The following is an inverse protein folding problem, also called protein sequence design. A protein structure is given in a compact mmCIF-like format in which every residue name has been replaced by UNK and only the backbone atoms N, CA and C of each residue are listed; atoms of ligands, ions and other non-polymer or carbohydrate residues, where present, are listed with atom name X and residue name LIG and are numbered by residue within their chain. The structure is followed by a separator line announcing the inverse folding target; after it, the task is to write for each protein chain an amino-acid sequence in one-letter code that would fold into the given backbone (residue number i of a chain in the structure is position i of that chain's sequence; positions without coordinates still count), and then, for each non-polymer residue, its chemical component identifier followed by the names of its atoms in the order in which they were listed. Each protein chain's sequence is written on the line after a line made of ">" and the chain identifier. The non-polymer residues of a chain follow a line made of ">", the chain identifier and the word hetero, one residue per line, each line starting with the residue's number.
data_IF_188945186103
#
_entry.id   IF_188945186103
#
_cell.length_a   1.000
_cell.length_b   1.000
_cell.length_c   1.000
_cell.angle_alpha   90.00
_cell.angle_beta   90.00
_cell.angle_gamma   90.00
#
_symmetry.space_group_name_H-M   'P 1'
#
loop_
_entity.id
_entity.type
_entity.pdbx_description
1 polymer ?
#
# COMPACT_ATOMS: atom_id res chain seq x y z
N UNK A 1 31.81 -24.74 -34.88
CA UNK A 1 31.05 -25.46 -33.91
C UNK A 1 31.30 -25.63 -32.93
N UNK A 2 30.07 -25.07 -31.81
CA UNK A 2 29.89 -26.11 -30.35
C UNK A 2 31.05 -25.18 -29.72
N UNK A 3 30.40 -24.21 -28.54
CA UNK A 3 29.54 -24.49 -27.06
C UNK A 3 30.24 -24.47 -26.37
N UNK A 4 30.41 -23.02 -25.45
CA UNK A 4 29.66 -23.01 -24.28
C UNK A 4 29.94 -23.84 -23.18
N UNK A 5 30.52 -23.55 -22.41
CA UNK A 5 30.42 -23.69 -20.88
C UNK A 5 30.97 -23.21 -19.71
N UNK A 6 29.87 -22.06 -19.75
CA UNK A 6 29.86 -21.55 -18.51
C UNK A 6 29.15 -22.85 -17.75
N UNK A 7 29.70 -22.69 -16.29
CA UNK A 7 29.24 -23.31 -14.90
C UNK A 7 30.35 -23.18 -13.91
N UNK A 8 29.90 -22.15 -13.02
CA UNK A 8 30.20 -22.15 -11.60
C UNK A 8 31.64 -22.44 -10.83
N UNK A 9 31.60 -21.17 -9.82
CA UNK A 9 32.73 -21.55 -8.93
C UNK A 9 32.35 -19.74 -8.35
N UNK A 10 31.61 -19.80 -7.12
CA UNK A 10 32.11 -19.09 -6.38
C UNK A 10 31.27 -19.57 -4.69
N UNK A 11 31.70 -20.99 -4.64
CA UNK A 11 30.72 -21.14 -3.10
C UNK A 11 32.38 -21.65 -2.29
N UNK A 12 32.00 -20.45 -1.73
CA UNK A 12 33.09 -21.04 -0.31
C UNK A 12 33.95 -19.80 0.58
N UNK A 13 32.86 -18.79 1.55
CA UNK A 13 33.97 -18.67 2.99
C UNK A 13 32.80 -18.27 3.80
N UNK A 14 32.44 -19.65 4.80
CA UNK A 14 31.31 -19.49 6.01
C UNK A 14 32.92 -20.22 6.92
N UNK A 15 33.62 -19.12 7.44
CA UNK A 15 33.71 -18.98 8.96
C UNK A 15 33.81 -17.92 9.84
N UNK A 16 33.06 -18.52 10.91
CA UNK A 16 33.01 -18.27 12.66
C UNK A 16 34.01 -16.68 12.61
N UNK A 17 33.52 -15.65 13.41
CA UNK A 17 33.60 -15.76 15.09
C UNK A 17 33.04 -14.16 15.18
N UNK A 18 31.95 -14.25 16.14
CA UNK A 18 31.69 -13.09 16.98
C UNK A 18 30.32 -13.59 17.77
N UNK A 19 30.60 -14.61 18.82
CA UNK A 19 30.22 -14.48 20.12
C UNK A 19 30.26 -13.79 20.80
N UNK A 20 29.32 -12.07 20.94
CA UNK A 20 29.06 -11.26 22.02
C UNK A 20 28.20 -10.27 21.75
N UNK A 21 26.98 -9.67 21.98
CA UNK A 21 25.29 -9.26 21.58
C UNK A 21 24.99 -9.62 20.54
N UNK A 22 24.14 -10.27 20.73
CA UNK A 22 22.74 -10.59 20.22
C UNK A 22 22.19 -9.88 19.14
N UNK A 23 22.51 -8.57 19.30
CA UNK A 23 21.86 -7.25 19.03
C UNK A 23 22.58 -6.58 18.06
N UNK A 24 23.59 -6.88 17.63
CA UNK A 24 24.79 -6.17 17.12
C UNK A 24 24.35 -6.27 15.46
N UNK A 25 24.74 -5.16 14.24
CA UNK A 25 24.34 -5.17 13.27
C UNK A 25 25.10 -6.56 12.64
N UNK A 26 24.36 -6.82 11.63
CA UNK A 26 24.84 -8.10 10.58
C UNK A 26 24.55 -8.11 9.62
N UNK A 27 25.16 -8.62 8.88
CA UNK A 27 25.30 -8.29 7.07
C UNK A 27 24.34 -9.53 6.61
N UNK A 28 23.59 -9.17 5.46
CA UNK A 28 22.96 -10.08 4.64
C UNK A 28 22.54 -9.63 3.11
N UNK A 29 22.18 -11.09 2.45
CA UNK A 29 22.56 -10.65 1.12
C UNK A 29 20.73 -10.43 0.44
N UNK A 30 21.29 -10.16 -0.72
CA UNK A 30 19.84 -10.26 -1.66
C UNK A 30 19.74 -11.74 -2.14
N UNK A 31 18.50 -12.28 -2.12
CA UNK A 31 17.98 -13.68 -2.92
C UNK A 31 17.89 -13.23 -4.46
N UNK A 32 17.77 -11.89 -4.44
CA UNK A 32 17.59 -11.82 -6.46
C UNK A 32 17.56 -9.99 -6.38
N UNK A 33 18.22 -9.84 -7.57
CA UNK A 33 18.40 -7.98 -8.00
C UNK A 33 17.00 -7.37 -7.99
N UNK A 34 15.89 -7.59 -8.87
CA UNK A 34 14.95 -7.38 -9.69
C UNK A 34 13.81 -7.38 -8.50
N UNK A 35 13.44 -6.13 -7.98
CA UNK A 35 11.71 -6.20 -7.54
C UNK A 35 11.08 -6.84 -8.64
N UNK A 36 9.39 -7.99 -8.05
CA UNK A 36 8.66 -8.79 -9.25
C UNK A 36 7.71 -7.45 -9.97
N UNK A 37 7.56 -6.48 -9.45
CA UNK A 37 6.50 -5.60 -10.15
C UNK A 37 6.81 -4.36 -9.62
N UNK A 38 5.99 -3.07 -10.14
CA UNK A 38 5.56 -2.10 -10.06
C UNK A 38 6.08 -0.85 -11.18
N UNK A 39 6.07 0.42 -11.21
CA UNK A 39 6.50 1.10 -11.99
C UNK A 39 7.98 1.01 -11.66
N UNK A 40 8.26 1.56 -10.82
CA UNK A 40 9.85 2.21 -10.18
C UNK A 40 10.91 1.14 -10.01
N UNK A 41 10.18 0.00 -10.46
CA UNK A 41 10.69 -1.99 -10.33
C UNK A 41 11.64 -1.50 -11.89
N UNK A 42 11.36 -0.40 -12.67
CA UNK A 42 11.66 -0.34 -14.28
C UNK A 42 13.31 0.14 -14.24
N UNK A 43 13.37 1.22 -13.15
CA UNK A 43 14.16 2.17 -13.33
C UNK A 43 15.43 1.44 -12.30
N UNK A 44 15.37 0.87 -11.19
CA UNK A 44 15.99 0.43 -9.89
C UNK A 44 16.20 -0.82 -10.02
N UNK A 45 17.05 -1.39 -9.77
CA UNK A 45 17.61 -2.47 -9.10
C UNK A 45 18.34 -2.58 -7.85
N UNK A 46 18.58 -3.95 -6.32
CA UNK A 46 18.76 -4.11 -6.13
C UNK A 46 20.79 -4.32 -6.06
N UNK A 47 21.61 -3.71 -5.86
CA UNK A 47 22.81 -4.44 -6.06
C UNK A 47 23.37 -5.79 -5.45
N UNK A 48 23.84 -6.54 -5.61
CA UNK A 48 24.03 -7.70 -5.14
C UNK A 48 25.17 -7.93 -4.43
N UNK A 49 25.24 -7.31 -3.46
CA UNK A 49 25.83 -7.49 -2.05
C UNK A 49 25.61 -7.44 -0.88
N UNK A 50 26.62 -7.99 0.31
CA UNK A 50 25.72 -8.05 1.35
C UNK A 50 25.71 -6.54 2.15
N UNK A 51 24.56 -6.84 2.64
CA UNK A 51 24.09 -5.31 3.03
C UNK A 51 23.89 -5.56 4.80
N UNK A 52 23.76 -4.24 5.64
CA UNK A 52 23.67 -4.00 6.75
C UNK A 52 22.17 -4.22 7.51
N UNK A 53 22.32 -5.33 8.01
CA UNK A 53 21.01 -5.22 8.89
C UNK A 53 20.93 -4.68 10.47
N UNK A 54 20.40 -3.47 10.94
CA UNK A 54 20.28 -3.58 11.89
C UNK A 54 19.03 -3.42 13.11
N UNK A 55 19.09 -3.69 14.23
CA UNK A 55 18.03 -3.71 15.10
C UNK A 55 18.56 -2.84 16.08
N UNK A 56 17.41 -2.14 16.63
CA UNK A 56 17.37 -0.66 17.55
C UNK A 56 15.65 -0.81 18.39
N UNK A 57 15.83 -0.41 19.65
CA UNK A 57 15.09 -0.26 20.29
C UNK A 57 15.18 1.21 21.03
N UNK A 58 14.09 1.97 20.98
CA UNK A 58 14.08 3.26 21.54
C UNK A 58 12.91 3.45 22.93
N UNK A 59 13.44 3.61 23.95
CA UNK A 59 12.56 3.85 25.38
C UNK A 59 11.90 4.88 25.03
N UNK A 60 10.58 4.41 25.61
CA UNK A 60 8.95 5.20 25.48
C UNK A 60 8.19 4.97 26.50
N UNK A 61 7.19 5.40 26.53
CA UNK A 61 5.90 4.96 27.40
C UNK A 61 5.67 3.49 26.52
N UNK A 62 5.61 3.49 25.02
CA UNK A 62 5.38 2.22 24.60
C UNK A 62 6.65 2.19 24.23
N UNK A 63 7.90 0.95 24.07
CA UNK A 63 8.74 0.35 23.61
C UNK A 63 8.52 0.27 22.20
N UNK A 64 9.47 0.66 21.03
CA UNK A 64 9.45 0.89 19.47
C UNK A 64 10.78 0.25 19.56
N UNK A 65 10.42 -0.54 18.58
CA UNK A 65 11.51 -1.52 18.40
C UNK A 65 11.65 -1.18 16.22
N UNK A 66 13.11 -1.14 15.93
CA UNK A 66 13.44 -0.93 14.92
C UNK A 66 13.89 -2.27 14.15
N UNK A 67 13.58 -2.41 13.29
CA UNK A 67 14.53 -3.38 12.12
C UNK A 67 15.12 -2.45 10.62
N UNK A 68 16.09 -2.13 10.14
CA UNK A 68 16.52 -1.47 9.33
C UNK A 68 17.16 -2.25 8.93
N UNK A 69 17.00 -1.94 7.57
CA UNK A 69 18.45 -2.52 5.87
C UNK A 69 18.81 -1.60 5.32
N UNK A 70 19.82 -1.50 5.23
CA UNK A 70 20.58 -0.15 4.11
C UNK A 70 20.67 -1.22 3.02
N UNK A 71 19.87 -1.04 2.07
CA UNK A 71 20.34 -1.41 1.05
C UNK A 71 20.82 -0.54 0.01
N UNK A 72 22.41 -0.96 -0.89
CA UNK A 72 22.39 -0.27 -2.13
C UNK A 72 21.60 -0.66 -3.55
N UNK A 73 20.80 0.86 -4.12
CA UNK A 73 20.01 0.10 -5.11
C UNK A 73 21.07 1.39 -6.45
N UNK A 74 21.17 0.86 -7.66
CA UNK A 74 21.22 1.37 -8.95
C UNK A 74 20.57 1.59 -9.64
N UNK A 75 20.18 2.78 -10.27
CA UNK A 75 19.64 2.97 -11.66
C UNK A 75 20.01 2.29 -12.83
N UNK A 76 18.82 1.38 -13.20
CA UNK A 76 19.00 0.71 -14.46
C UNK A 76 18.80 1.34 -15.54
N UNK A 77 17.90 2.42 -15.54
CA UNK A 77 17.48 3.28 -16.83
C UNK A 77 17.30 4.57 -16.72
N UNK A 78 17.75 5.71 -17.51
CA UNK A 78 17.58 7.26 -17.19
C UNK A 78 16.27 7.33 -17.12
N UNK A 79 15.57 8.27 -16.99
CA UNK A 79 14.25 8.80 -17.25
C UNK A 79 14.21 10.73 -17.06
N UNK A 80 14.98 10.75 -18.56
CA UNK A 80 14.39 12.35 -19.19
C UNK A 80 13.34 13.53 -18.39
N UNK A 81 12.24 12.73 -18.31
CA UNK A 81 11.33 13.10 -18.17
C UNK A 81 11.18 13.19 -15.90
N UNK A 82 11.88 12.72 -15.19
CA UNK A 82 11.66 12.12 -14.32
C UNK A 82 13.53 13.58 -13.66
N UNK A 83 14.07 13.70 -14.59
CA UNK A 83 15.49 14.49 -14.59
C UNK A 83 14.50 16.09 -14.51
N UNK A 84 13.97 16.28 -15.35
CA UNK A 84 12.92 17.99 -15.33
C UNK A 84 11.94 18.28 -14.11
N UNK A 85 11.55 17.13 -13.32
CA UNK A 85 10.61 17.86 -12.27
C UNK A 85 11.38 17.75 -11.22
N UNK A 86 11.45 18.61 -9.76
CA UNK A 86 11.57 18.74 -8.82
C UNK A 86 12.27 17.18 -7.81
N UNK A 87 12.78 17.01 -7.36
CA UNK A 87 13.00 15.42 -6.66
C UNK A 87 11.43 15.48 -5.64
N UNK A 88 11.05 16.34 -5.38
CA UNK A 88 10.25 16.50 -4.27
C UNK A 88 9.30 16.07 -5.09
N UNK A 89 8.64 16.83 -5.39
CA UNK A 89 7.37 16.86 -6.73
C UNK A 89 7.22 15.63 -7.33
N UNK A 90 8.31 14.27 -7.51
CA UNK A 90 7.97 13.09 -7.84
C UNK A 90 7.12 12.53 -6.72
N UNK A 91 6.19 11.87 -7.20
CA UNK A 91 5.00 11.32 -6.41
C UNK A 91 4.84 9.78 -6.69
N UNK A 92 5.09 8.95 -6.04
CA UNK A 92 4.60 7.40 -6.15
C UNK A 92 3.27 6.93 -5.48
N UNK A 93 2.88 6.47 -6.40
CA UNK A 93 1.00 5.77 -6.25
C UNK A 93 1.60 4.44 -5.88
N UNK A 94 1.33 4.08 -4.58
CA UNK A 94 1.25 2.90 -4.00
C UNK A 94 0.24 3.44 -2.60
N UNK A 95 -0.67 1.74 -2.36
CA UNK A 95 -1.04 1.65 -1.83
C UNK A 95 -0.86 1.74 -0.13
N UNK A 96 0.59 0.58 -0.16
CA UNK A 96 1.00 -0.06 0.59
C UNK A 96 2.62 0.62 1.19
N UNK A 97 3.42 1.23 0.13
CA UNK A 97 4.52 1.65 0.37
C UNK A 97 5.03 2.22 -1.20
N UNK A 98 6.55 2.84 -1.16
CA UNK A 98 7.12 3.05 -2.48
C UNK A 98 7.51 1.79 -2.93
N UNK A 99 8.21 1.28 -2.10
CA UNK A 99 9.05 -0.25 -2.51
C UNK A 99 9.32 -1.20 -0.66
N UNK A 100 9.67 -2.21 -1.29
CA UNK A 100 9.18 -3.12 -0.45
C UNK A 100 10.14 -4.22 -0.38
N UNK A 101 10.58 -5.02 0.62
CA UNK A 101 11.67 -5.55 0.51
C UNK A 101 11.07 -6.80 1.82
N UNK A 102 11.54 -8.32 1.58
CA UNK A 102 10.66 -8.61 2.46
C UNK A 102 12.09 -9.70 2.49
N UNK A 103 12.07 -9.76 4.32
CA UNK A 103 13.20 -10.44 4.88
C UNK A 103 12.85 -11.95 4.60
N UNK A 104 14.22 -12.57 4.85
CA UNK A 104 13.40 -14.41 4.38
C UNK A 104 14.33 -14.97 5.50
N UNK A 105 14.33 -15.86 5.95
CA UNK A 105 14.69 -17.12 6.83
C UNK A 105 15.69 -18.15 6.18
N UNK A 106 16.51 -19.14 6.57
CA UNK A 106 17.59 -19.87 5.93
C UNK A 106 17.01 -20.62 4.62
N UNK A 107 15.58 -20.44 4.76
CA UNK A 107 14.67 -21.60 4.16
C UNK A 107 13.87 -20.69 3.19
N UNK A 108 14.39 -19.28 2.57
CA UNK A 108 13.62 -18.48 1.92
C UNK A 108 12.11 -18.18 2.27
N UNK A 109 11.86 -18.80 3.96
CA UNK A 109 10.59 -18.61 4.02
C UNK A 109 10.27 -16.84 4.79
N UNK A 110 8.95 -16.23 4.02
CA UNK A 110 8.90 -14.68 4.81
C UNK A 110 9.02 -14.86 6.34
N UNK A 111 10.07 -13.87 7.02
CA UNK A 111 9.95 -13.21 8.25
C UNK A 111 9.22 -12.18 8.14
N UNK A 112 9.55 -11.06 7.92
CA UNK A 112 9.10 -9.73 7.82
C UNK A 112 9.27 -8.88 6.79
N UNK A 113 8.25 -7.75 6.23
CA UNK A 113 8.21 -7.23 5.12
C UNK A 113 8.85 -5.37 5.84
N UNK A 114 10.16 -4.85 5.44
CA UNK A 114 10.38 -3.61 5.73
C UNK A 114 10.25 -2.78 4.17
N UNK A 115 9.86 -1.11 4.51
CA UNK A 115 9.01 -0.22 3.37
C UNK A 115 10.56 0.56 3.65
N UNK A 116 10.76 1.47 2.52
CA UNK A 116 11.12 2.48 2.04
C UNK A 116 11.23 3.28 3.49
N UNK A 117 12.14 4.18 4.17
CA UNK A 117 12.17 4.77 5.54
C UNK A 117 12.05 6.24 5.07
N UNK A 118 10.59 6.95 5.58
CA UNK A 118 10.85 8.02 5.07
C UNK A 118 11.84 9.03 5.11
N UNK A 119 12.47 9.23 5.99
CA UNK A 119 13.55 10.16 5.51
C UNK A 119 14.61 10.10 4.35
N UNK A 120 14.20 8.51 4.03
CA UNK A 120 15.47 8.73 3.05
C UNK A 120 14.26 8.76 0.98
N UNK A 121 13.12 8.39 1.45
CA UNK A 121 12.72 8.64 0.41
C UNK A 121 13.15 9.93 -0.98
N UNK A 122 13.75 10.89 -0.04
CA UNK A 122 14.34 12.28 -0.50
C UNK A 122 15.55 11.14 -1.68
N UNK A 123 16.57 10.69 -1.16
CA UNK A 123 17.64 9.66 -1.47
C UNK A 123 16.62 9.04 -3.03
N UNK A 124 16.18 7.82 -2.46
CA UNK A 124 15.52 7.24 -3.55
C UNK A 124 14.51 8.52 -4.61
N UNK A 125 14.39 9.43 -4.81
CA UNK A 125 13.74 10.66 -5.82
C UNK A 125 15.06 11.36 -6.43
N UNK A 126 15.38 11.61 -5.69
CA UNK A 126 17.25 12.15 -6.48
C UNK A 126 18.12 10.36 -7.24
N UNK A 127 17.86 9.77 -6.67
CA UNK A 127 18.19 8.63 -7.72
C UNK A 127 17.71 8.50 -9.10
N UNK A 128 16.53 8.42 -8.61
CA UNK A 128 15.67 8.79 -10.08
C UNK A 128 16.19 9.67 -11.28
N UNK A 129 16.56 10.64 -10.78
CA UNK A 129 16.97 12.01 -11.19
C UNK A 129 19.23 12.01 -12.06
N UNK A 130 18.98 10.78 -11.78
CA UNK A 130 20.54 10.20 -11.75
C UNK A 130 20.71 9.63 -13.80
N UNK A 131 21.66 9.57 -13.43
CA UNK A 131 22.22 8.57 -14.73
C UNK A 131 22.49 6.83 -14.64
N UNK A 132 22.24 6.38 -15.61
CA UNK A 132 22.25 4.95 -15.59
C UNK A 132 23.82 4.51 -14.95
N UNK A 133 23.55 3.44 -13.95
CA UNK A 133 24.26 2.93 -13.28
C UNK A 133 25.02 3.98 -12.09
N UNK A 134 24.04 5.16 -11.74
CA UNK A 134 24.02 5.80 -10.40
C UNK A 134 23.82 4.86 -9.27
N UNK A 135 23.97 4.86 -8.31
CA UNK A 135 24.06 4.15 -6.90
C UNK A 135 23.52 5.12 -5.58
N UNK A 136 22.88 4.57 -4.83
CA UNK A 136 22.26 5.26 -3.72
C UNK A 136 22.15 4.31 -2.15
N UNK A 137 22.30 4.58 -1.12
CA UNK A 137 21.79 3.68 -0.26
C UNK A 137 20.98 3.88 0.48
N UNK A 138 19.99 3.38 0.24
CA UNK A 138 18.52 3.55 0.93
C UNK A 138 18.50 2.29 1.91
N UNK A 139 17.65 3.39 3.08
CA UNK A 139 17.06 2.44 3.87
C UNK A 139 15.64 1.78 3.91
N UNK A 140 15.67 0.90 4.52
CA UNK A 140 13.90 0.03 4.58
C UNK A 140 14.13 -0.15 5.23
N UNK A 141 12.83 0.19 6.26
CA UNK A 141 12.71 -0.12 7.68
C UNK A 141 11.31 -0.52 8.14
N UNK A 142 11.13 -1.24 9.22
CA UNK A 142 10.03 -1.40 9.60
C UNK A 142 9.31 -1.53 11.31
N UNK A 143 8.81 -0.80 11.79
CA UNK A 143 8.44 0.04 13.37
C UNK A 143 7.45 -1.14 13.64
N UNK A 144 7.83 -1.41 15.17
CA UNK A 144 7.32 -2.77 15.99
C UNK A 144 7.29 -2.40 17.24
N UNK A 145 6.01 -2.66 17.81
CA UNK A 145 5.35 -2.05 19.41
C UNK A 145 5.16 -3.41 20.01
N UNK A 146 5.49 -4.39 19.90
CA UNK A 146 5.58 -5.84 20.19
C UNK A 146 7.26 -6.46 21.06
N UNK A 147 7.25 -6.29 22.34
CA UNK A 147 8.71 -6.59 22.70
C UNK A 147 9.43 -7.93 22.28
N UNK A 148 8.18 -9.06 21.64
CA UNK A 148 8.69 -10.10 21.49
C UNK A 148 9.15 -10.90 20.01
N UNK A 149 8.59 -9.80 19.24
CA UNK A 149 8.81 -10.62 17.64
C UNK A 149 9.41 -9.94 16.73
N UNK A 150 9.81 -8.26 16.78
CA UNK A 150 10.88 -8.01 16.31
C UNK A 150 12.13 -8.64 16.88
N UNK A 151 12.71 -9.15 17.94
CA UNK A 151 14.03 -9.67 18.25
C UNK A 151 14.47 -10.71 17.75
N UNK A 152 12.95 -11.36 17.27
CA UNK A 152 13.12 -12.70 16.50
C UNK A 152 13.31 -12.79 15.33
N UNK A 153 12.36 -11.43 14.49
CA UNK A 153 12.33 -11.65 13.61
C UNK A 153 14.35 -11.53 13.03
N UNK A 154 14.67 -10.18 13.49
CA UNK A 154 15.96 -9.57 13.16
C UNK A 154 17.12 -10.97 13.37
N UNK A 155 16.61 -12.03 14.05
CA UNK A 155 17.81 -12.93 14.68
C UNK A 155 17.43 -13.93 13.32
N UNK A 156 16.19 -14.64 12.84
CA UNK A 156 16.15 -15.32 12.17
C UNK A 156 16.51 -15.01 10.64
N UNK A 157 16.04 -13.74 10.62
CA UNK A 157 16.56 -13.28 8.99
C UNK A 157 18.27 -13.61 8.38
N UNK A 158 18.20 -14.26 7.20
CA UNK A 158 19.37 -15.22 6.58
C UNK A 158 19.62 -14.07 5.37
N UNK A 159 19.00 -13.84 4.73
CA UNK A 159 18.35 -13.04 3.21
C UNK A 159 17.76 -11.75 3.29
N UNK A 160 17.59 -11.33 2.07
CA UNK A 160 16.33 -10.33 1.84
C UNK A 160 15.97 -10.72 0.16
N UNK A 161 14.61 -10.18 -0.20
CA UNK A 161 14.15 -10.96 -1.48
C UNK A 161 13.42 -8.98 -2.19
N UNK A 162 13.83 -8.28 -3.03
CA UNK A 162 12.90 -7.15 -3.06
C UNK A 162 12.06 -7.36 -3.95
N UNK A 163 10.79 -7.01 -3.42
CA UNK A 163 8.87 -7.70 -3.60
C UNK A 163 8.08 -6.26 -4.86
N UNK A 164 7.28 -5.65 -4.24
CA UNK A 164 6.65 -4.97 -4.73
C UNK A 164 7.23 -3.38 -4.98
N UNK A 165 7.52 -2.28 -5.56
CA UNK A 165 7.54 -1.17 -5.66
C UNK A 165 6.19 -0.51 -6.39
N UNK A 166 5.95 0.90 -5.41
CA UNK A 166 5.21 1.77 -6.34
C UNK A 166 5.47 2.35 -7.51
N UNK A 167 4.22 2.99 -7.94
CA UNK A 167 4.30 3.63 -9.51
C UNK A 167 4.45 5.07 -9.18
N UNK A 168 5.42 5.57 -10.46
CA UNK A 168 5.91 6.80 -10.23
C UNK A 168 4.54 7.68 -11.41
N UNK A 169 4.26 8.75 -10.49
CA UNK A 169 2.87 9.61 -10.91
C UNK A 169 3.71 10.28 -11.97
N UNK A 170 3.69 10.72 -13.00
CA UNK A 170 4.07 11.83 -14.01
C UNK A 170 5.35 11.46 -15.00
N UNK A 171 5.40 10.23 -15.18
CA UNK A 171 6.51 9.69 -16.58
C UNK A 171 6.09 9.11 -17.39
N UNK A 172 5.38 9.94 -17.98
CA UNK A 172 4.71 10.45 -19.61
C UNK A 172 4.29 11.73 -19.97
N UNK A 173 5.38 11.72 -20.77
CA UNK A 173 5.30 12.94 -22.01
C UNK A 173 4.59 12.22 -23.46
N UNK A 174 3.24 12.82 -23.39
CA UNK A 174 2.39 12.84 -24.60
C UNK A 174 3.48 12.85 -26.14
N UNK A 175 2.79 11.26 -26.04
CA UNK A 175 2.62 10.78 -27.80
C UNK A 175 1.62 10.49 -27.81
N UNK A 176 1.21 11.63 -28.51
CA UNK A 176 -0.13 11.42 -29.25
C UNK A 176 -0.13 10.28 -30.50
N UNK A 177 -0.68 9.03 -29.83
CA UNK A 177 -0.94 8.15 -30.20
C UNK A 177 -3.01 7.74 -30.20
N UNK A 178 -3.78 7.84 -30.91
CA UNK A 178 -4.73 7.54 -31.08
C UNK A 178 -4.86 6.00 -30.28
N UNK A 179 -4.48 5.87 -29.10
CA UNK A 179 -4.93 4.28 -28.44
C UNK A 179 -6.91 4.34 -28.28
N UNK A 180 -7.24 3.79 -28.35
CA UNK A 180 -8.92 3.59 -27.77
C UNK A 180 -8.45 3.10 -26.58
N UNK A 181 -9.29 4.05 -25.33
CA UNK A 181 -9.17 3.55 -24.23
C UNK A 181 -9.60 2.13 -24.05
N UNK A 182 -8.71 1.31 -23.68
CA UNK A 182 -9.57 0.14 -22.83
C UNK A 182 -9.91 0.18 -22.01
N UNK A 183 -11.29 0.17 -21.31
CA UNK A 183 -11.66 0.74 -20.25
C UNK A 183 -11.56 -0.32 -19.16
N UNK A 184 -10.32 -0.14 -18.16
CA UNK A 184 -10.11 -1.41 -17.22
C UNK A 184 -11.36 -1.39 -16.36
N UNK A 185 -11.86 -2.44 -15.88
CA UNK A 185 -12.68 -3.11 -15.30
C UNK A 185 -12.39 -2.38 -13.61
N UNK A 186 -13.78 -1.43 -12.79
CA UNK A 186 -13.11 -1.00 -11.43
C UNK A 186 -13.15 -1.63 -10.44
N UNK A 187 -12.11 -1.96 -9.79
CA UNK A 187 -12.18 -3.22 -8.52
C UNK A 187 -13.59 -2.17 -6.97
N UNK A 188 -13.61 -3.63 -6.60
CA UNK A 188 -14.75 -3.51 -5.27
C UNK A 188 -14.86 -4.41 -4.36
N UNK A 189 -14.87 -4.43 -3.44
CA UNK A 189 -15.54 -5.42 -2.52
C UNK A 189 -17.27 -5.59 -2.11
N UNK A 190 -18.13 -6.12 -1.36
CA UNK A 190 -19.36 -6.63 -1.34
C UNK A 190 -19.42 -5.36 -0.27
N UNK A 191 -20.52 -4.62 -0.34
CA UNK A 191 -21.37 -3.72 0.78
C UNK A 191 -22.69 -5.10 1.09
N UNK A 192 -22.69 -6.35 1.35
CA UNK A 192 -23.32 -7.05 2.16
C UNK A 192 -23.63 -7.51 3.78
N UNK A 193 -24.45 -7.07 4.61
CA UNK A 193 -24.64 -7.63 5.64
C UNK A 193 -24.18 -8.99 5.77
N UNK A 194 -24.75 -9.47 5.31
CA UNK A 194 -25.20 -11.29 4.59
C UNK A 194 -23.39 -12.03 4.63
N UNK A 195 -22.51 -11.19 4.85
CA UNK A 195 -21.26 -11.71 4.49
C UNK A 195 -20.63 -12.15 2.89
N UNK A 196 -22.10 -12.42 2.35
CA UNK A 196 -21.74 -12.66 0.24
C UNK A 196 -22.75 -11.70 -0.17
N UNK A 197 -22.42 -12.01 -1.49
CA UNK A 197 -23.46 -11.59 -2.12
C UNK A 197 -23.69 -12.45 -4.22
N UNK A 198 -24.72 -12.69 -4.01
CA UNK A 198 -24.79 -13.61 -5.09
C UNK A 198 -24.89 -12.52 -6.58
N UNK A 199 -24.10 -13.29 -7.40
CA UNK A 199 -23.84 -13.02 -8.83
C UNK A 199 -25.12 -13.55 -9.45
N UNK A 200 -25.86 -12.91 -10.42
CA UNK A 200 -26.77 -13.83 -11.31
C UNK A 200 -26.45 -13.04 -12.79
N UNK A 201 -27.25 -14.13 -13.54
CA UNK A 201 -27.14 -14.68 -15.27
C UNK A 201 -27.80 -13.34 -15.49
N UNK A 202 -28.06 -12.60 -14.77
CA UNK A 202 -29.14 -11.29 -15.60
C UNK A 202 -29.52 -10.34 -14.78
N UNK A 203 -29.58 -9.04 -14.90
CA UNK A 203 -29.50 -7.44 -14.18
C UNK A 203 -30.90 -7.73 -13.61
N UNK A 204 -31.74 -8.92 -12.81
CA UNK A 204 -32.72 -9.51 -12.14
C UNK A 204 -32.63 -10.34 -11.14
N UNK A 205 -33.50 -9.85 -10.21
CA UNK A 205 -33.44 -10.72 -8.64
C UNK A 205 -33.65 -11.45 -8.83
N UNK A 206 -34.41 -12.19 -9.44
CA UNK A 206 -35.62 -13.60 -9.72
C UNK A 206 -34.26 -14.26 -10.82
N UNK A 207 -33.54 -14.03 -11.53
CA UNK A 207 -32.78 -14.79 -12.51
C UNK A 207 -31.53 -15.82 -11.42
N UNK A 208 -31.13 -17.05 -12.28
CA UNK A 208 -30.94 -18.13 -12.04
C UNK A 208 -29.00 -17.28 -11.12
N UNK A 209 -28.68 -17.51 -9.73
CA UNK A 209 -27.42 -17.21 -8.99
C UNK A 209 -26.34 -18.12 -9.97
N UNK A 210 -25.61 -17.62 -10.57
CA UNK A 210 -24.43 -18.36 -11.47
C UNK A 210 -22.81 -18.47 -10.35
N UNK A 211 -22.91 -17.29 -9.61
CA UNK A 211 -21.73 -16.85 -9.06
C UNK A 211 -21.79 -16.09 -7.09
N UNK A 212 -21.05 -16.59 -6.76
CA UNK A 212 -21.41 -16.28 -4.91
C UNK A 212 -20.24 -15.16 -4.75
N UNK A 213 -19.77 -14.26 -4.13
CA UNK A 213 -18.61 -13.29 -3.41
C UNK A 213 -19.26 -13.55 -2.34
N UNK A 214 -18.01 -13.64 -1.56
CA UNK A 214 -18.08 -13.73 0.28
C UNK A 214 -17.15 -12.10 0.54
N UNK A 215 -17.61 -12.11 1.42
CA UNK A 215 -17.11 -10.32 1.93
C UNK A 215 -15.30 -11.08 2.31
N UNK A 216 -14.72 -9.81 2.16
CA UNK A 216 -13.17 -9.72 1.71
C UNK A 216 -12.65 -10.12 0.43
N UNK A 217 -13.33 -10.49 -0.40
CA UNK A 217 -13.12 -11.34 -2.06
C UNK A 217 -13.46 -9.72 -2.87
N UNK A 218 -12.21 -9.78 -3.39
CA UNK A 218 -11.99 -8.73 -4.32
C UNK A 218 -13.03 -9.11 -5.96
N UNK A 219 -13.38 -8.20 -6.22
CA UNK A 219 -13.90 -8.28 -7.71
C UNK A 219 -13.52 -6.72 -8.38
N UNK A 220 -13.96 -6.91 -9.66
CA UNK A 220 -14.19 -5.96 -10.62
C UNK A 220 -15.18 -5.76 -11.39
N UNK A 221 -15.71 -4.34 -11.68
CA UNK A 221 -17.00 -4.19 -12.19
C UNK A 221 -17.12 -3.26 -13.09
N UNK A 222 -18.38 -3.20 -13.84
CA UNK A 222 -18.21 -2.04 -14.97
C UNK A 222 -19.82 -1.58 -14.50
N UNK A 223 -20.22 -0.41 -14.57
CA UNK A 223 -21.70 0.43 -14.07
C UNK A 223 -22.61 -0.09 -15.67
N UNK A 224 -23.31 -0.37 -15.85
CA UNK A 224 -24.37 -0.58 -16.96
C UNK A 224 -25.30 0.54 -16.79
N UNK A 225 -25.08 1.60 -17.78
CA UNK A 225 -25.69 3.44 -18.39
C UNK A 225 -27.07 2.67 -17.84
N UNK A 226 -27.56 3.38 -16.67
CA UNK A 226 -29.23 3.48 -16.75
C UNK A 226 -29.80 2.25 -16.01
N UNK A 227 -29.26 1.29 -15.43
CA UNK A 227 -29.26 0.05 -14.85
C UNK A 227 -28.69 0.14 -12.92
N UNK A 228 -29.40 -0.44 -12.37
CA UNK A 228 -28.97 -0.71 -10.84
C UNK A 228 -28.34 -1.77 -10.90
N UNK A 229 -27.98 -2.22 -11.70
CA UNK A 229 -26.78 -3.11 -12.16
C UNK A 229 -26.01 -3.09 -12.33
N UNK A 230 -24.70 -3.97 -11.97
CA UNK A 230 -22.71 -4.11 -12.47
C UNK A 230 -23.18 -5.16 -13.33
N UNK A 231 -22.36 -5.03 -13.91
CA UNK A 231 -21.63 -6.55 -14.78
C UNK A 231 -19.98 -6.67 -13.31
N UNK A 232 -20.01 -7.99 -13.30
CA UNK A 232 -19.40 -8.68 -12.22
C UNK A 232 -17.94 -9.34 -12.92
N UNK A 233 -16.64 -9.09 -12.69
CA UNK A 233 -15.80 -9.91 -13.36
C UNK A 233 -14.83 -10.63 -12.35
N UNK A 234 -13.39 -11.68 -12.25
CA UNK A 234 -13.21 -12.27 -11.43
C UNK A 234 -11.48 -11.16 -11.43
N UNK A 235 -11.17 -10.77 -12.77
CA UNK A 235 -9.87 -10.26 -13.28
C UNK A 235 -10.40 -8.57 -14.00
N UNK A 236 -9.39 -7.65 -13.54
CA UNK A 236 -9.48 -6.92 -14.25
C UNK A 236 -8.97 -6.34 -15.83
N UNK A 237 -8.98 -7.75 -16.41
CA UNK A 237 -8.75 -7.57 -17.95
C UNK A 237 -9.39 -6.91 -18.66
N UNK A 238 -9.54 -6.04 -19.51
CA UNK A 238 -10.53 -5.77 -20.86
C UNK A 238 -11.36 -6.68 -21.27
N UNK A 239 -10.52 -7.99 -21.91
CA UNK A 239 -10.91 -9.01 -22.11
C UNK A 239 -11.93 -9.75 -20.95
N UNK A 240 -11.92 -9.87 -19.62
CA UNK A 240 -12.59 -10.36 -18.98
C UNK A 240 -13.87 -10.84 -19.07
N UNK A 241 -14.25 -12.37 -19.44
CA UNK A 241 -15.81 -12.76 -19.03
C UNK A 241 -16.29 -12.40 -18.24
N UNK A 242 -17.54 -11.03 -18.29
CA UNK A 242 -18.85 -11.25 -17.59
C UNK A 242 -19.31 -12.14 -16.66
N UNK A 243 -18.76 -12.37 -15.31
CA UNK A 243 -19.37 -13.91 -14.54
C UNK A 243 -21.03 -13.89 -14.21
N UNK A 244 -21.52 -12.20 -14.47
CA UNK A 244 -23.16 -12.09 -14.15
C UNK A 244 -22.86 -10.88 -13.88
N UNK A 245 -23.98 -10.71 -13.46
CA UNK A 245 -24.47 -9.51 -12.48
C UNK A 245 -24.62 -8.97 -10.94
N UNK A 246 -24.80 -7.69 -10.12
CA UNK A 246 -24.60 -7.74 -8.93
C UNK A 246 -25.10 -6.41 -8.81
N UNK A 247 -26.25 -6.31 -8.10
CA UNK A 247 -26.77 -4.58 -7.39
C UNK A 247 -25.81 -4.22 -7.23
N UNK A 248 -26.32 -2.68 -7.66
CA UNK A 248 -24.65 -1.85 -7.17
C UNK A 248 -24.73 -1.20 -5.54
N UNK A 249 -25.71 -1.56 -5.11
CA UNK A 249 -25.77 -1.66 -3.48
C UNK A 249 -25.07 -2.28 -2.78
N UNK A 250 -24.69 -3.55 -3.49
CA UNK A 250 -23.71 -4.37 -2.99
C UNK A 250 -22.39 -4.59 -3.19
N UNK A 251 -21.74 -3.54 -4.23
CA UNK A 251 -20.53 -2.93 -4.45
C UNK A 251 -19.91 -1.99 -3.72
N UNK A 252 -18.75 -1.79 -3.45
CA UNK A 252 -17.90 -1.32 -2.86
C UNK A 252 -16.67 -0.96 -3.12
N UNK A 253 -16.84 0.01 -3.95
CA UNK A 253 -15.26 0.13 -5.03
C UNK A 253 -14.07 0.50 -4.18
N UNK A 254 -12.94 -0.07 -4.17
CA UNK A 254 -11.49 -0.39 -3.58
C UNK A 254 -10.88 0.50 -4.55
N UNK A 255 -10.25 1.75 -4.84
CA UNK A 255 -9.50 2.57 -5.47
C UNK A 255 -9.63 2.53 -6.40
N UNK A 256 -9.70 3.60 -7.18
CA UNK A 256 -9.35 4.59 -8.62
C UNK A 256 -10.45 5.07 -8.65
N UNK A 257 -10.63 6.51 -8.76
CA UNK A 257 -11.15 7.78 -9.49
C UNK A 257 -10.11 8.32 -10.52
N UNK A 258 -10.76 8.52 -11.61
CA UNK A 258 -10.48 9.66 -12.97
C UNK A 258 -11.64 9.25 -13.49
N UNK A 259 -12.03 10.55 -13.82
CA UNK A 259 -12.57 11.34 -15.27
C UNK A 259 -12.71 12.70 -15.16
N UNK A 260 -11.89 13.26 -15.80
CA UNK A 260 -11.78 14.60 -16.19
C UNK A 260 -12.57 15.83 -15.90
N UNK A 261 -12.62 16.99 -15.71
CA UNK A 261 -12.59 18.22 -16.62
C UNK A 261 -11.43 18.88 -16.76
N UNK A 262 -11.51 19.62 -17.94
CA UNK A 262 -10.33 20.56 -18.25
C UNK A 262 -11.33 21.64 -18.08
N UNK A 263 -10.02 22.79 -18.15
CA UNK A 263 -10.49 24.10 -18.52
C UNK A 263 -10.31 25.38 -17.76
N UNK A 264 -9.50 25.79 -17.53
CA UNK A 264 -9.59 27.62 -17.34
C UNK A 264 -10.63 28.09 -16.53
N UNK A 265 -9.63 28.86 -15.66
CA UNK A 265 -10.37 30.40 -15.13
C UNK A 265 -10.24 30.37 -13.67
N UNK A 266 -9.81 31.50 -13.08
CA UNK A 266 -9.13 32.06 -12.19
C UNK A 266 -9.90 31.93 -10.50
N UNK A 267 -8.60 32.82 -9.94
CA UNK A 267 -8.91 32.74 -8.10
C UNK A 267 -10.24 33.18 -7.69
N UNK A 268 -11.38 32.63 -6.85
CA UNK A 268 -12.09 33.00 -5.90
C UNK A 268 -12.36 32.06 -5.18
N UNK A 269 -12.86 31.77 -4.02
CA UNK A 269 -13.12 31.30 -3.10
C UNK A 269 -14.42 30.71 -3.52
N UNK A 270 -13.88 29.17 -2.94
CA UNK A 270 -15.09 28.17 -2.32
C UNK A 270 -14.28 26.43 -2.64
N UNK A 271 -14.00 25.67 -1.99
CA UNK A 271 -14.27 24.38 -2.20
C UNK A 271 -13.41 23.46 -2.69
N UNK A 272 -11.65 23.39 -1.85
CA UNK A 272 -10.88 22.52 -2.40
C UNK A 272 -11.80 21.22 -2.59
N UNK A 273 -11.28 20.23 -3.79
CA UNK A 273 -11.96 18.95 -3.91
C UNK A 273 -11.15 18.21 -2.69
N UNK A 274 -9.94 18.29 -2.65
CA UNK A 274 -8.86 17.61 -1.95
C UNK A 274 -9.72 17.73 -0.28
N UNK A 275 -10.05 18.37 0.51
CA UNK A 275 -10.46 18.71 1.49
C UNK A 275 -12.21 17.90 1.81
N UNK A 276 -12.94 18.12 1.02
CA UNK A 276 -14.54 16.52 0.63
C UNK A 276 -13.83 15.68 0.85
N UNK A 277 -12.55 15.52 -0.55
CA UNK A 277 -12.18 14.13 -0.21
C UNK A 277 -11.96 13.25 0.72
N UNK A 278 -11.06 14.65 1.87
CA UNK A 278 -10.83 13.89 2.70
C UNK A 278 -11.35 13.62 3.72
N UNK A 279 -12.66 14.38 4.04
CA UNK A 279 -13.60 14.23 4.44
C UNK A 279 -14.71 13.02 4.47
N UNK A 280 -14.41 12.25 3.10
CA UNK A 280 -15.41 11.30 2.82
C UNK A 280 -14.37 10.01 2.67
N UNK A 281 -13.05 10.32 3.05
CA UNK A 281 -12.13 9.24 3.46
C UNK A 281 -12.60 9.21 4.84
N UNK A 282 -12.76 9.66 6.04
CA UNK A 282 -12.16 10.29 7.34
C UNK A 282 -13.87 9.46 7.79
N UNK A 283 -14.85 10.17 7.01
CA UNK A 283 -16.37 9.29 7.05
C UNK A 283 -16.39 7.79 6.79
N UNK A 284 -15.50 7.41 6.03
CA UNK A 284 -15.85 6.07 5.53
C UNK A 284 -14.45 5.20 6.68
N UNK A 285 -13.69 5.92 6.84
CA UNK A 285 -12.75 4.73 8.02
C UNK A 285 -13.63 4.77 8.90
N UNK A 286 -14.46 5.68 9.67
CA UNK A 286 -15.13 5.38 10.85
C UNK A 286 -16.22 4.58 10.86
N UNK A 287 -17.28 4.59 9.61
CA UNK A 287 -18.30 3.70 9.23
C UNK A 287 -18.03 2.26 9.36
N UNK A 288 -16.75 2.09 8.68
CA UNK A 288 -16.03 0.89 8.84
C UNK A 288 -15.53 0.50 10.49
N UNK A 289 -15.12 1.25 10.77
CA UNK A 289 -14.53 1.24 12.33
C UNK A 289 -15.80 0.88 13.09
N UNK A 290 -16.78 1.86 13.18
CA UNK A 290 -17.91 1.71 13.88
C UNK A 290 -18.85 -0.04 13.86
N UNK A 291 -18.64 -0.02 11.93
CA UNK A 291 -19.14 -1.93 12.29
C UNK A 291 -18.68 -2.96 12.53
N UNK A 292 -17.60 -2.72 12.54
CA UNK A 292 -16.10 -3.54 12.48
C UNK A 292 -16.20 -4.08 14.45
N UNK A 293 -16.10 -2.89 15.17
CA UNK A 293 -16.25 -3.11 16.80
C UNK A 293 -17.63 -3.24 16.81
N UNK A 294 -18.92 -3.13 16.52
CA UNK A 294 -19.99 -3.85 16.51
C UNK A 294 -20.26 -5.55 16.56
N UNK A 295 -18.96 -6.13 15.51
CA UNK A 295 -18.97 -7.44 15.45
C UNK A 295 -17.93 -8.11 16.22
N UNK A 296 -17.40 -7.20 16.94
CA UNK A 296 -16.56 -8.20 17.33
C UNK A 296 -16.65 -8.68 18.82
N UNK A 297 -16.62 -10.15 19.51
CA UNK A 297 -16.43 -10.59 20.62
C UNK A 297 -15.10 -10.60 21.36
N UNK A 298 -15.17 -9.82 22.45
CA UNK A 298 -14.20 -9.27 23.16
C UNK A 298 -13.18 -10.38 23.67
N UNK A 299 -12.93 -11.58 23.44
CA UNK A 299 -11.89 -12.78 23.76
C UNK A 299 -11.15 -13.40 22.61
N UNK A 300 -11.48 -12.12 21.10
CA UNK A 300 -10.79 -12.61 20.45
C UNK A 300 -9.51 -12.04 20.05
N UNK A 301 -8.50 -12.82 20.15
CA UNK A 301 -6.93 -12.29 20.49
C UNK A 301 -6.54 -11.28 19.00
N UNK A 302 -7.43 -11.58 17.91
CA UNK A 302 -7.23 -10.75 16.45
C UNK A 302 -7.88 -9.35 16.77
N UNK A 303 -8.75 -8.83 17.73
CA UNK A 303 -9.13 -7.88 18.08
C UNK A 303 -8.29 -6.74 18.26
N UNK A 304 -7.23 -7.15 19.08
CA UNK A 304 -6.05 -6.34 19.62
C UNK A 304 -4.95 -5.88 18.72
N UNK A 305 -4.86 -6.67 17.59
CA UNK A 305 -3.60 -6.18 16.12
C UNK A 305 -4.21 -5.67 15.70
N UNK A 306 -5.84 -5.60 15.04
CA UNK A 306 -6.76 -5.01 14.49
C UNK A 306 -6.98 -3.57 15.15
N UNK A 307 -7.42 -3.48 16.15
CA UNK A 307 -7.24 -2.01 17.11
C UNK A 307 -6.09 -1.40 16.76
N UNK A 308 -4.64 -1.80 17.21
CA UNK A 308 -3.39 -1.36 17.08
C UNK A 308 -3.26 -0.62 15.26
N UNK A 309 -3.93 -1.45 14.32
CA UNK A 309 -3.53 -0.97 13.24
C UNK A 309 -4.41 -0.17 12.94
N UNK A 310 -5.76 -0.15 13.18
CA UNK A 310 -6.80 1.07 13.49
C UNK A 310 -5.99 2.72 13.95
N UNK A 311 -5.32 2.48 15.16
CA UNK A 311 -4.75 3.25 16.33
C UNK A 311 -4.24 4.32 15.41
N UNK A 312 -3.34 3.70 14.45
CA UNK A 312 -2.07 3.78 13.78
C UNK A 312 -2.75 4.55 12.55
N UNK A 313 -3.74 4.40 11.71
CA UNK A 313 -4.34 4.78 10.61
C UNK A 313 -5.35 6.24 10.90
N UNK A 314 -6.26 6.32 12.83
CA UNK A 314 -5.94 7.30 13.10
C UNK A 314 -5.69 8.47 13.35
N UNK A 315 -4.08 8.15 14.12
CA UNK A 315 -2.73 8.81 14.19
C UNK A 315 -2.74 9.53 12.44
N UNK A 316 -2.77 9.03 11.66
CA UNK A 316 -2.53 9.87 10.39
C UNK A 316 -3.31 10.24 10.35
N UNK A 317 -4.75 9.86 10.27
CA UNK A 317 -6.04 10.93 9.77
C UNK A 317 -6.01 12.64 10.96
N UNK A 318 -5.30 12.15 11.96
CA UNK A 318 -5.30 13.06 12.82
C UNK A 318 -4.09 14.43 12.70
N UNK A 319 -3.28 13.77 11.86
CA UNK A 319 -2.20 14.51 11.07
C UNK A 319 -2.00 15.43 9.96
N UNK A 320 -3.25 14.47 9.05
CA UNK A 320 -3.48 15.00 7.60
C UNK A 320 -5.07 16.30 8.13
N UNK A 321 -5.77 16.00 9.18
CA UNK A 321 -6.65 16.90 9.21
C UNK A 321 -5.88 18.04 9.89
N UNK A 322 -4.88 18.18 10.74
CA UNK A 322 -4.39 18.96 11.53
C UNK A 322 -3.51 19.83 10.63
N UNK A 323 -3.00 19.30 9.21
CA UNK A 323 -2.16 19.81 7.28
C UNK A 323 -3.68 20.89 7.10
N UNK A 324 -4.66 20.13 6.79
CA UNK A 324 -5.75 20.67 6.15
C UNK A 324 -6.72 21.56 6.91
N UNK A 325 -6.93 21.41 8.50
CA UNK A 325 -7.74 22.40 8.93
C UNK A 325 -7.52 23.91 8.91
N UNK A 326 -6.33 24.44 8.72
CA UNK A 326 -6.58 26.47 8.48
C UNK A 326 -6.92 26.54 6.61
N UNK A 327 -7.19 25.17 6.17
CA UNK A 327 -7.93 25.91 4.76
C UNK A 327 -9.38 25.11 4.61
N UNK A 328 -9.88 24.48 5.27
CA UNK A 328 -10.98 24.24 5.61
C UNK A 328 -11.85 25.37 5.60
N UNK A 329 -12.99 25.02 4.91
CA UNK A 329 -14.67 25.90 5.01
C UNK A 329 -14.96 25.86 6.18
N UNK A 330 -15.57 26.97 6.55
CA UNK A 330 -16.81 26.86 7.72
C UNK A 330 -18.03 25.75 7.69
N UNK A 331 -18.28 25.27 6.56
CA UNK A 331 -19.25 23.82 6.45
C UNK A 331 -18.68 22.78 6.19
N UNK A 332 -16.94 22.34 6.49
CA UNK A 332 -16.01 21.25 5.78
C UNK A 332 -15.79 20.88 7.69
N UNK A 333 -15.08 22.15 7.99
CA UNK A 333 -14.98 22.71 9.60
C UNK A 333 -16.72 21.94 10.16
N UNK A 334 -17.54 22.12 9.77
CA UNK A 334 -19.01 21.77 11.14
C UNK A 334 -19.30 20.04 10.66
N UNK A 335 -18.85 19.72 8.85
CA UNK A 335 -18.86 18.47 8.41
C UNK A 335 -17.83 17.44 9.59
N UNK A 336 -17.11 17.95 9.80
CA UNK A 336 -15.47 17.05 10.33
C UNK A 336 -15.97 16.82 11.76
N UNK A 337 -16.48 18.36 12.80
CA UNK A 337 -17.13 17.81 13.93
C UNK A 337 -18.05 17.14 13.96
N UNK A 338 -19.24 16.99 13.36
CA UNK A 338 -20.23 16.15 13.04
C UNK A 338 -19.92 15.16 13.15
N UNK A 339 -18.67 14.33 12.32
CA UNK A 339 -18.30 13.06 12.23
C UNK A 339 -17.53 12.37 13.55
N UNK A 340 -16.34 13.92 14.51
CA UNK A 340 -15.75 13.50 15.21
C UNK A 340 -16.91 13.62 16.53
N UNK A 341 -18.18 14.13 16.66
CA UNK A 341 -19.30 14.09 17.45
C UNK A 341 -19.91 12.26 17.82
N UNK A 342 -20.14 12.11 16.85
CA UNK A 342 -20.58 10.47 16.42
C UNK A 342 -19.58 9.90 17.24
N UNK A 343 -18.39 9.64 16.79
CA UNK A 343 -17.44 9.26 16.98
C UNK A 343 -17.48 9.05 18.83
N UNK A 344 -16.92 10.39 19.38
CA UNK A 344 -17.15 10.36 20.27
C UNK A 344 -18.71 9.84 21.15
N UNK A 345 -19.88 9.93 20.76
CA UNK A 345 -21.03 8.98 21.47
C UNK A 345 -20.92 7.87 21.07
N UNK A 346 -20.39 7.08 19.96
CA UNK A 346 -19.91 5.70 19.86
C UNK A 346 -19.30 4.99 20.71
N UNK A 347 -18.19 5.86 20.84
CA UNK A 347 -17.16 5.45 22.09
C UNK A 347 -17.68 5.65 23.16
N UNK A 348 -18.43 6.23 23.49
CA UNK A 348 -18.83 6.25 24.79
C UNK A 348 -20.23 5.08 25.35
N UNK A 349 -20.67 4.88 24.51
CA UNK A 349 -21.45 3.85 24.34
C UNK A 349 -20.93 2.36 24.54
N UNK A 350 -19.54 2.43 24.24
CA UNK A 350 -19.03 1.30 24.04
C UNK A 350 -17.94 1.43 25.37
N UNK A 351 -17.97 2.33 26.79
CA UNK A 351 -17.53 2.44 27.69
C UNK A 351 -18.32 1.75 28.76
N UNK A 352 -19.70 1.76 28.51
CA UNK A 352 -20.93 1.19 29.23
C UNK A 352 -21.26 0.27 29.15
N UNK A 353 -20.61 -0.44 27.80
CA UNK A 353 -20.77 -2.15 27.73
C UNK A 353 -19.45 -2.68 28.39
N UNK A 354 -18.85 -2.22 29.89
CA UNK A 354 -17.99 -2.54 30.31
C UNK A 354 -18.00 -2.77 31.50
#
# INVERSE_FOLDING_TARGET
>A
MKKLLFVVHAIAFIAMLSSCSSNGPKEISPTSTDFISGELAKYIEVIDEPCELSFAEKDGVIATQFIKLKVKLRLTKESPELQKIDARDISFTSLLSVAIVNLVDENDTKVQDLNVRSEDLIKLKKLLQGKEGDEEIITFQGEFHNADDAPKWFEQTAAFTPYLTGDIEGAHETASSSFTTEAVHQAAIINDPDGYTNVRAMPDGKAKIVAKIVDGDRFFFDEVPGSNWVKVYRTADSEAQCIGYMHNSRVMPVGGGIASMTDDISIDDENDPSVDRFLDEYEIFFDHYMSYIKKVNKDDPTFMIEYAKLLNSYQKLEEREKQLKSKMSMNQLNRLNNISVKLMQEMQKMQQYN
#
